data_IF_452050455052
#
_entry.id   IF_452050455052
#
_cell.length_a   1.000
_cell.length_b   1.000
_cell.length_c   1.000
_cell.angle_alpha   90.00
_cell.angle_beta   90.00
_cell.angle_gamma   90.00
#
_symmetry.space_group_name_H-M   'P 1'
#
loop_
_entity.id
_entity.type
_entity.pdbx_description
1 polymer ?
#
# COMPACT_ATOMS: atom_id res chain seq x y z
N UNK A 1 23.23 -28.30 -7.76
CA UNK A 1 22.38 -27.02 -6.54
C UNK A 1 22.23 -25.92 -7.30
N UNK A 2 21.59 -25.28 -7.60
CA UNK A 2 21.17 -24.27 -8.03
C UNK A 2 20.02 -23.16 -7.30
N UNK A 3 20.53 -22.08 -6.25
CA UNK A 3 20.22 -21.36 -5.69
C UNK A 3 18.82 -20.49 -6.64
N UNK A 4 17.51 -20.29 -6.65
CA UNK A 4 17.33 -19.54 -6.88
C UNK A 4 16.84 -18.39 -6.42
N UNK A 5 17.97 -17.32 -7.12
CA UNK A 5 17.68 -16.06 -6.53
C UNK A 5 16.01 -15.42 -6.72
N UNK A 6 14.81 -15.52 -5.61
CA UNK A 6 13.87 -14.43 -5.37
C UNK A 6 13.98 -13.10 -5.60
N UNK A 7 13.27 -12.29 -5.85
CA UNK A 7 13.17 -10.88 -5.82
C UNK A 7 12.14 -10.76 -4.73
N UNK A 8 13.00 -9.74 -3.72
CA UNK A 8 12.22 -9.28 -2.55
C UNK A 8 11.03 -8.62 -2.74
N UNK A 9 10.08 -9.13 -2.47
CA UNK A 9 8.86 -8.38 -2.27
C UNK A 9 8.63 -6.90 -2.17
N UNK A 10 8.10 -6.08 -2.74
CA UNK A 10 7.86 -4.62 -3.17
C UNK A 10 7.33 -4.21 -2.36
N UNK A 11 6.60 -4.86 -1.20
CA UNK A 11 5.07 -4.23 -0.59
C UNK A 11 5.94 -4.25 0.47
N UNK A 12 5.17 -3.39 1.85
CA UNK A 12 5.35 -3.00 3.47
C UNK A 12 5.68 -4.33 3.85
N UNK A 13 6.48 -5.01 4.56
CA UNK A 13 6.12 -5.64 5.18
C UNK A 13 5.10 -5.32 6.66
N UNK A 14 4.12 -5.84 6.88
CA UNK A 14 3.30 -5.92 7.42
C UNK A 14 3.44 -5.94 9.13
N UNK A 15 3.46 -5.18 9.97
CA UNK A 15 3.75 -5.91 11.11
C UNK A 15 2.60 -6.45 12.05
N UNK A 16 3.07 -7.31 12.89
CA UNK A 16 2.05 -7.79 13.71
C UNK A 16 0.50 -7.08 14.11
N UNK A 17 0.64 -5.56 14.78
CA UNK A 17 0.31 -4.56 15.49
C UNK A 17 -0.50 -4.35 13.89
N UNK A 18 0.18 -4.44 12.77
CA UNK A 18 -0.64 -3.68 11.71
C UNK A 18 -1.79 -4.61 11.02
N UNK A 19 -1.46 -6.48 10.58
CA UNK A 19 -2.26 -7.02 10.90
C UNK A 19 -3.29 -6.94 11.80
N UNK A 20 -3.34 -6.94 13.12
CA UNK A 20 -4.51 -7.01 13.77
C UNK A 20 -5.18 -5.79 13.95
N UNK A 21 -5.02 -4.44 13.42
CA UNK A 21 -5.56 -3.53 13.15
C UNK A 21 -6.61 -3.45 11.87
N UNK A 22 -5.91 -4.32 11.08
CA UNK A 22 -6.57 -4.39 9.58
C UNK A 22 -7.49 -5.81 9.78
N UNK A 23 -7.36 -6.05 10.39
CA UNK A 23 -8.49 -7.06 10.87
C UNK A 23 -9.59 -6.91 11.46
N UNK A 24 -9.09 -5.59 12.65
CA UNK A 24 -9.88 -5.32 13.50
C UNK A 24 -11.04 -4.35 12.65
N UNK A 25 -10.73 -3.54 11.71
CA UNK A 25 -10.88 -2.71 10.87
C UNK A 25 -12.14 -3.30 10.51
N UNK A 26 -11.65 -4.48 9.67
CA UNK A 26 -12.42 -5.38 8.70
C UNK A 26 -13.63 -5.94 9.31
N UNK A 27 -13.26 -6.48 10.32
CA UNK A 27 -14.55 -6.93 11.77
C UNK A 27 -15.60 -5.94 11.67
N UNK A 28 -15.09 -4.62 12.26
CA UNK A 28 -15.77 -3.53 12.65
C UNK A 28 -16.85 -3.14 11.13
N UNK A 29 -16.65 -3.51 9.98
CA UNK A 29 -16.80 -2.90 8.74
C UNK A 29 -17.41 -4.02 7.68
N UNK A 30 -17.64 -5.23 8.81
CA UNK A 30 -18.20 -6.26 7.48
C UNK A 30 -19.69 -6.45 7.26
N UNK A 31 -20.09 -6.03 7.80
CA UNK A 31 -22.06 -5.68 7.81
C UNK A 31 -21.98 -4.30 6.81
N UNK A 32 -20.99 -3.60 6.17
CA UNK A 32 -21.03 -1.74 5.52
C UNK A 32 -21.69 -2.20 4.50
N UNK A 33 -23.20 -1.48 4.14
CA UNK A 33 -23.85 -1.34 2.94
C UNK A 33 -22.86 -0.60 2.06
N UNK A 34 -23.63 -0.55 1.21
CA UNK A 34 -23.09 0.64 -0.38
C UNK A 34 -23.24 2.24 -0.13
N UNK A 35 -24.40 2.22 1.04
CA UNK A 35 -24.72 3.51 0.87
C UNK A 35 -23.62 3.86 2.46
N UNK A 36 -23.32 2.65 3.01
CA UNK A 36 -22.44 3.59 4.27
C UNK A 36 -21.07 3.70 3.64
N UNK A 37 -20.29 3.30 2.68
CA UNK A 37 -19.20 3.35 1.60
C UNK A 37 -19.22 4.61 1.14
N UNK A 38 -20.49 5.60 0.82
CA UNK A 38 -20.70 6.57 0.27
C UNK A 38 -20.37 7.66 1.19
N UNK A 39 -20.54 7.97 2.28
CA UNK A 39 -20.21 8.82 3.28
C UNK A 39 -18.71 8.46 3.48
N UNK A 40 -17.18 7.62 3.18
CA UNK A 40 -16.34 7.52 3.26
C UNK A 40 -15.55 8.40 2.73
N UNK A 41 -14.80 9.41 2.66
CA UNK A 41 -14.38 10.05 2.40
C UNK A 41 -12.38 9.13 2.33
N UNK A 42 -11.84 9.05 1.35
CA UNK A 42 -10.89 8.53 0.77
C UNK A 42 -9.24 9.51 0.52
N UNK A 43 -8.66 9.87 0.96
CA UNK A 43 -7.21 10.98 0.95
C UNK A 43 -6.16 9.89 0.58
N UNK A 44 -5.08 10.12 -0.33
CA UNK A 44 -4.07 9.43 -0.19
C UNK A 44 -3.16 10.34 -1.44
N UNK A 45 -1.64 10.51 -0.71
CA UNK A 45 -0.86 10.92 -1.13
C UNK A 45 0.21 10.31 -2.63
N UNK A 46 0.12 10.80 -3.69
CA UNK A 46 0.54 10.58 -4.94
C UNK A 46 1.88 11.01 -5.20
N UNK A 47 3.34 10.92 -5.10
CA UNK A 47 4.22 11.38 -5.71
C UNK A 47 4.87 11.09 -7.10
N UNK A 48 4.26 12.29 -7.85
CA UNK A 48 4.75 12.45 -9.28
C UNK A 48 5.88 13.06 -9.40
N UNK A 49 6.99 12.37 -10.38
CA UNK A 49 8.56 13.05 -10.49
C UNK A 49 8.37 13.77 -12.22
N UNK A 50 8.69 14.94 -11.63
CA UNK A 50 8.80 16.13 -13.39
C UNK A 50 9.81 15.47 -13.70
N UNK A 51 9.73 15.17 -15.38
CA UNK A 51 11.30 14.85 -16.09
C UNK A 51 12.58 15.12 -15.21
N UNK A 52 13.25 14.02 -14.86
CA UNK A 52 14.66 14.24 -14.93
C UNK A 52 15.40 14.72 -15.60
N UNK A 53 15.84 15.68 -15.80
CA UNK A 53 17.01 16.85 -16.55
C UNK A 53 18.39 15.79 -15.96
N UNK A 54 18.63 14.61 -16.16
CA UNK A 54 19.85 14.19 -15.89
C UNK A 54 20.94 15.09 -17.34
N UNK A 55 21.60 15.90 -17.30
CA UNK A 55 22.61 16.89 -17.26
C UNK A 55 23.48 16.39 -16.41
N UNK A 56 23.74 14.83 -16.55
CA UNK A 56 25.10 14.45 -16.64
C UNK A 56 25.86 15.09 -17.60
N UNK A 57 26.38 16.16 -17.59
CA UNK A 57 27.15 17.32 -17.85
C UNK A 57 28.28 16.05 -17.85
N UNK A 58 29.35 15.57 -18.61
CA UNK A 58 30.71 15.03 -18.86
C UNK A 58 31.76 16.01 -18.57
#
# INVERSE_FOLDING_TARGET
>A
MGSQSRRPTRVPLLTARHKALLLSWARQHDHWTVDDWKHVALCNEYRFQLCRTDARVR
#
